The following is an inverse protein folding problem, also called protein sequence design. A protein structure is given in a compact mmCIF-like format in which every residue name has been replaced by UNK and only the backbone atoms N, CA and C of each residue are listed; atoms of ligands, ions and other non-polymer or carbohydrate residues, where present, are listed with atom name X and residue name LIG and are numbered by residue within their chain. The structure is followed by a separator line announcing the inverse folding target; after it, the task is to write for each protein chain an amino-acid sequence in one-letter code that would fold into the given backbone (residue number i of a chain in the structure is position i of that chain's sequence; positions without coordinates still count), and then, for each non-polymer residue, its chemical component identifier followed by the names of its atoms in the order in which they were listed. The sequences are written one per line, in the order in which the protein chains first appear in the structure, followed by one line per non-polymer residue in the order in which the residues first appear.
data_IF_601002614315
#
_entry.id   IF_601002614315
#
_cell.length_a   1.000
_cell.length_b   1.000
_cell.length_c   1.000
_cell.angle_alpha   90.00
_cell.angle_beta   90.00
_cell.angle_gamma   90.00
#
_symmetry.space_group_name_H-M   'P 1'
#
loop_
_entity.id
_entity.type
_entity.pdbx_description
1 polymer ?
#
# COMPACT_ATOMS: atom_id res chain seq x y z
N UNK A 1 39.52 -12.12 22.71
CA UNK A 1 39.38 -10.62 22.68
C UNK A 1 37.60 -10.34 23.58
N UNK A 2 36.70 -11.56 22.38
CA UNK A 2 35.27 -11.38 22.81
C UNK A 2 34.88 -11.32 24.15
N UNK A 3 35.16 -13.00 24.73
CA UNK A 3 35.25 -13.14 26.10
C UNK A 3 35.61 -12.06 27.35
N UNK A 4 36.97 -11.69 26.56
CA UNK A 4 37.07 -11.09 27.99
C UNK A 4 36.27 -9.34 28.00
N UNK A 5 35.62 -8.85 27.08
CA UNK A 5 34.73 -7.88 26.39
C UNK A 5 33.53 -8.03 26.95
N UNK A 6 32.96 -9.46 27.35
CA UNK A 6 31.95 -10.18 27.77
C UNK A 6 31.15 -9.27 26.79
N UNK A 7 31.58 -9.97 25.21
CA UNK A 7 30.73 -9.53 23.76
C UNK A 7 30.15 -10.54 23.33
N UNK A 8 29.12 -10.85 22.78
CA UNK A 8 29.33 -12.33 21.53
C UNK A 8 30.08 -12.33 20.39
N UNK A 9 30.42 -13.27 20.27
CA UNK A 9 31.46 -13.25 19.15
C UNK A 9 31.34 -12.63 18.06
N UNK A 10 30.30 -13.15 16.96
CA UNK A 10 29.29 -12.43 16.44
C UNK A 10 29.78 -11.13 16.29
N UNK A 11 28.89 -10.52 17.81
CA UNK A 11 28.55 -8.64 17.88
C UNK A 11 30.10 -8.24 17.37
N UNK A 12 31.36 -8.80 18.04
CA UNK A 12 32.37 -7.99 18.11
C UNK A 12 32.99 -8.51 16.35
N UNK A 13 32.80 -9.43 16.01
CA UNK A 13 32.84 -9.60 14.33
C UNK A 13 32.82 -8.75 13.34
N UNK A 14 31.14 -8.17 13.68
CA UNK A 14 30.57 -7.18 13.15
C UNK A 14 31.27 -6.23 13.18
N UNK A 15 31.73 -5.63 14.60
CA UNK A 15 32.09 -4.64 15.07
C UNK A 15 33.64 -4.07 14.17
N UNK A 16 34.11 -5.13 14.12
CA UNK A 16 35.38 -5.17 13.76
C UNK A 16 35.27 -5.07 11.84
N UNK A 17 34.56 -5.60 11.34
CA UNK A 17 34.05 -5.45 10.25
C UNK A 17 33.43 -4.14 9.81
N UNK A 18 33.16 -3.56 10.86
CA UNK A 18 32.49 -1.77 10.17
C UNK A 18 31.05 -2.14 9.42
N UNK A 19 30.40 -3.35 10.06
CA UNK A 19 29.00 -3.98 9.71
C UNK A 19 28.27 -3.05 10.48
N UNK A 20 28.43 -3.47 11.60
CA UNK A 20 27.25 -2.10 13.08
C UNK A 20 28.48 -1.49 13.79
N UNK A 21 27.97 -0.20 13.76
CA UNK A 21 28.22 0.68 14.35
C UNK A 21 28.06 0.09 16.52
N UNK A 22 29.44 0.55 17.12
CA UNK A 22 29.28 0.33 18.59
C UNK A 22 28.60 1.45 19.21
N UNK A 23 27.70 0.99 19.60
CA UNK A 23 26.96 1.87 20.65
C UNK A 23 28.15 2.28 21.41
N UNK A 24 27.72 3.70 22.26
CA UNK A 24 28.91 4.20 22.86
C UNK A 24 29.29 3.88 24.50
N UNK A 25 28.31 2.92 25.16
CA UNK A 25 28.05 2.17 26.25
C UNK A 25 29.48 0.95 26.12
N UNK A 26 29.19 0.37 24.68
CA UNK A 26 30.17 -0.38 24.68
C UNK A 26 31.01 -0.09 24.26
N UNK A 27 31.64 0.98 23.79
CA UNK A 27 32.91 1.30 23.70
C UNK A 27 33.63 1.61 24.61
N UNK A 28 32.60 2.54 25.47
CA UNK A 28 33.41 2.99 27.32
C UNK A 28 33.85 1.88 27.67
N UNK A 29 32.68 0.64 28.42
CA UNK A 29 33.47 -0.74 28.49
C UNK A 29 34.36 -1.09 27.74
N UNK A 30 34.77 -1.00 26.81
CA UNK A 30 35.95 -1.79 25.89
C UNK A 30 36.92 -0.66 26.64
N UNK A 31 36.90 0.02 26.67
CA UNK A 31 38.10 1.24 27.51
C UNK A 31 38.44 0.71 28.51
N UNK A 32 37.63 1.34 29.40
CA UNK A 32 37.98 0.61 30.89
C UNK A 32 38.34 -0.73 31.11
N UNK A 33 37.93 -1.75 30.10
CA UNK A 33 38.52 -3.63 30.68
C UNK A 33 39.60 -3.23 30.00
N UNK A 34 40.31 -2.06 28.94
CA UNK A 34 41.56 -2.39 28.11
C UNK A 34 42.41 -1.67 28.79
N UNK A 35 42.02 -0.69 29.75
CA UNK A 35 42.83 0.38 30.34
C UNK A 35 43.30 1.25 29.54
N UNK A 36 42.56 1.71 28.38
CA UNK A 36 43.32 2.26 27.44
C UNK A 36 41.92 3.57 27.60
N UNK A 37 43.03 4.94 26.65
CA UNK A 37 41.69 6.37 26.52
C UNK A 37 40.98 5.90 25.56
N UNK A 38 40.01 6.54 25.19
CA UNK A 38 39.64 6.57 24.06
C UNK A 38 39.76 6.98 22.60
N UNK A 39 40.68 7.54 22.78
CA UNK A 39 41.52 8.27 21.91
C UNK A 39 42.16 7.45 21.69
N UNK A 40 42.70 6.56 22.57
CA UNK A 40 44.70 5.47 22.30
C UNK A 40 43.50 4.84 21.40
N UNK A 41 42.13 3.99 21.60
CA UNK A 41 41.35 2.85 21.42
C UNK A 41 41.07 3.38 19.38
N UNK A 42 41.13 4.60 19.18
CA UNK A 42 40.62 5.45 18.19
C UNK A 42 42.27 5.45 17.28
N UNK A 43 43.17 5.41 18.15
CA UNK A 43 44.99 5.86 17.49
C UNK A 43 44.85 6.92 16.83
N UNK A 44 44.59 7.82 17.90
CA UNK A 44 44.50 9.31 17.51
C UNK A 44 45.68 9.95 18.27
N UNK A 45 46.65 10.21 18.14
CA UNK A 45 47.81 10.86 19.02
C UNK A 45 47.62 12.44 19.01
N UNK A 46 47.40 12.64 17.91
CA UNK A 46 46.79 14.51 17.98
C UNK A 46 45.56 14.39 17.82
N UNK A 47 44.83 15.49 18.73
CA UNK A 47 43.62 16.12 18.72
C UNK A 47 43.72 17.15 17.71
N UNK A 48 42.86 17.17 16.45
CA UNK A 48 42.84 18.23 15.32
C UNK A 48 42.58 19.31 15.97
N UNK A 49 43.16 20.39 15.49
CA UNK A 49 42.98 21.94 16.72
C UNK A 49 41.67 22.39 16.36
N UNK A 50 41.20 21.93 14.70
CA UNK A 50 39.57 22.85 14.54
C UNK A 50 38.86 21.77 14.35
N UNK A 51 38.39 21.10 15.19
CA UNK A 51 37.05 20.42 15.37
C UNK A 51 35.99 21.18 15.05
N UNK A 52 35.94 21.38 13.58
CA UNK A 52 34.79 21.61 12.65
C UNK A 52 33.80 20.04 13.19
N UNK A 53 32.89 20.75 13.91
CA UNK A 53 31.49 19.48 14.05
C UNK A 53 30.72 19.82 12.52
N UNK A 54 30.59 19.00 11.35
CA UNK A 54 29.67 18.59 10.00
C UNK A 54 28.92 19.37 11.14
N UNK A 55 27.64 20.40 10.42
CA UNK A 55 26.83 20.48 10.58
C UNK A 55 25.83 19.90 9.24
N UNK A 56 25.69 18.77 10.26
CA UNK A 56 24.53 17.74 9.66
C UNK A 56 23.41 18.19 9.94
N UNK A 57 22.91 19.07 8.50
CA UNK A 57 21.56 19.35 8.34
C UNK A 57 20.97 18.69 9.88
N UNK A 58 20.53 18.86 10.52
CA UNK A 58 19.72 18.34 11.93
C UNK A 58 18.01 18.65 11.37
N UNK A 59 17.64 19.27 9.61
CA UNK A 59 16.79 19.33 9.11
C UNK A 59 16.59 17.98 8.46
N UNK A 60 17.23 16.60 8.58
CA UNK A 60 17.12 15.58 7.26
C UNK A 60 16.53 14.13 8.44
N UNK A 61 17.07 14.43 10.03
CA UNK A 61 16.45 13.62 10.94
C UNK A 61 15.66 14.24 12.29
N UNK A 62 15.24 14.89 12.10
CA UNK A 62 14.21 15.50 13.48
C UNK A 62 13.29 14.15 13.61
N UNK A 63 13.00 13.32 14.76
CA UNK A 63 11.98 12.66 14.74
C UNK A 63 11.00 13.59 14.38
N UNK A 64 10.20 13.36 13.10
CA UNK A 64 8.95 14.01 12.88
C UNK A 64 7.69 14.42 14.15
N UNK A 65 7.66 15.87 14.71
CA UNK A 65 7.23 16.39 15.23
C UNK A 65 6.02 15.74 15.42
N UNK A 66 5.82 14.71 16.57
CA UNK A 66 4.63 14.41 16.41
C UNK A 66 3.49 14.91 16.57
N UNK A 67 2.69 15.09 15.91
CA UNK A 67 1.57 16.27 15.60
C UNK A 67 0.87 16.23 16.31
N UNK A 68 0.30 16.44 17.58
CA UNK A 68 -0.86 16.44 18.32
C UNK A 68 -1.77 15.71 17.53
N UNK A 69 -2.17 14.57 17.22
CA UNK A 69 -3.10 14.12 16.76
C UNK A 69 -4.83 14.40 17.22
N UNK A 70 -5.61 15.39 16.49
CA UNK A 70 -6.95 15.45 17.09
C UNK A 70 -7.59 14.14 16.46
N UNK A 71 -7.48 13.28 17.59
CA UNK A 71 -8.20 12.29 17.00
C UNK A 71 -9.69 12.27 17.03
N UNK A 72 -10.13 13.25 17.25
CA UNK A 72 -12.03 13.97 16.98
C UNK A 72 -12.21 14.10 15.34
N UNK A 73 -11.04 14.38 14.86
CA UNK A 73 -11.42 14.91 13.24
C UNK A 73 -11.04 13.51 12.94
N UNK A 74 -9.80 13.15 12.97
CA UNK A 74 -9.74 11.61 12.36
C UNK A 74 -11.48 10.71 12.12
N UNK A 75 -11.47 10.86 13.39
CA UNK A 75 -12.42 10.23 13.83
C UNK A 75 -14.02 10.30 12.66
N UNK A 76 -14.13 12.04 12.75
CA UNK A 76 -15.32 12.20 12.26
C UNK A 76 -14.88 12.14 10.72
N UNK A 77 -13.81 12.46 9.93
CA UNK A 77 -13.45 11.44 8.79
C UNK A 77 -13.70 10.25 8.40
N UNK A 78 -13.20 9.45 9.38
CA UNK A 78 -13.75 8.50 9.24
C UNK A 78 -15.47 7.45 9.46
N UNK A 79 -16.12 8.47 10.09
CA UNK A 79 -17.82 8.37 10.31
C UNK A 79 -18.04 8.35 8.88
N UNK A 80 -18.24 9.99 8.60
CA UNK A 80 -18.40 10.62 7.57
C UNK A 80 -17.76 9.45 6.38
N UNK A 81 -17.16 8.95 6.26
CA UNK A 81 -16.92 8.01 4.98
C UNK A 81 -17.82 6.59 5.33
N UNK A 82 -18.23 6.21 6.34
CA UNK A 82 -18.53 5.24 6.80
C UNK A 82 -19.81 4.92 6.26
N UNK A 83 -20.60 6.45 5.91
CA UNK A 83 -21.96 6.95 5.62
C UNK A 83 -22.17 7.17 4.32
N UNK A 84 -21.03 7.35 3.82
CA UNK A 84 -21.07 7.61 2.15
C UNK A 84 -21.30 6.57 1.24
N UNK A 85 -22.47 6.47 0.03
CA UNK A 85 -22.81 5.75 -0.28
C UNK A 85 -21.39 5.52 -1.69
N UNK A 86 -20.27 6.23 -1.94
CA UNK A 86 -19.38 6.24 -2.35
C UNK A 86 -17.98 5.55 -1.57
N UNK A 87 -18.30 4.45 -1.26
CA UNK A 87 -17.38 4.37 -0.42
C UNK A 87 -15.88 4.10 -1.10
N UNK A 88 -14.82 5.02 -0.67
CA UNK A 88 -13.47 4.91 -0.75
C UNK A 88 -13.05 3.60 -0.37
N UNK A 89 -11.82 3.07 -0.88
CA UNK A 89 -10.86 2.06 -0.43
C UNK A 89 -10.18 3.21 1.36
N UNK A 90 -9.85 1.67 2.18
CA UNK A 90 -8.97 2.50 3.51
C UNK A 90 -8.13 3.10 3.63
N UNK A 91 -6.96 2.70 1.87
CA UNK A 91 -6.00 3.28 1.65
C UNK A 91 -6.20 4.69 1.22
N UNK A 92 -7.05 5.06 0.32
CA UNK A 92 -7.51 6.22 0.24
C UNK A 92 -7.90 7.51 0.83
N UNK A 93 -8.60 6.56 1.74
CA UNK A 93 -8.87 7.23 3.48
C UNK A 93 -7.59 7.57 3.75
N UNK A 94 -6.65 6.80 3.86
CA UNK A 94 -5.06 6.95 4.74
C UNK A 94 -4.89 8.23 4.25
N UNK A 95 -4.85 8.04 3.28
CA UNK A 95 -3.78 9.42 2.39
C UNK A 95 -4.77 10.67 2.50
N UNK A 96 -6.17 10.52 2.45
CA UNK A 96 -7.02 11.89 3.08
C UNK A 96 -6.37 12.56 4.19
N UNK A 97 -6.20 11.51 4.98
CA UNK A 97 -6.23 11.96 6.64
C UNK A 97 -4.33 12.03 6.73
N UNK A 98 -3.91 11.33 5.84
CA UNK A 98 -2.47 11.44 5.66
C UNK A 98 -1.47 11.32 6.70
N UNK A 99 -2.10 9.47 7.13
CA UNK A 99 -1.61 8.47 7.65
C UNK A 99 -1.17 7.13 7.33
N UNK A 100 -0.55 6.22 7.94
CA UNK A 100 -0.36 5.13 8.23
C UNK A 100 -1.94 4.11 7.79
N UNK A 101 -2.35 3.55 7.47
CA UNK A 101 -2.83 2.30 7.62
C UNK A 101 -2.81 1.88 8.80
N UNK A 102 -1.83 1.67 8.83
CA UNK A 102 -1.16 0.03 10.13
C UNK A 102 -1.81 1.05 11.59
N UNK A 103 -1.65 2.50 11.63
CA UNK A 103 -1.50 3.26 12.26
C UNK A 103 -3.65 3.57 12.51
N UNK A 104 -3.69 3.53 11.23
CA UNK A 104 -5.46 4.03 11.44
C UNK A 104 -5.73 2.89 12.03
N UNK A 105 -5.78 1.60 12.02
CA UNK A 105 -6.10 0.18 12.21
C UNK A 105 -5.96 -0.03 13.80
N UNK A 106 -4.79 0.11 14.14
CA UNK A 106 -4.65 -0.31 15.89
C UNK A 106 -4.95 1.59 16.49
N UNK A 107 -5.55 2.45 15.84
CA UNK A 107 -6.56 3.50 17.16
C UNK A 107 -8.20 3.30 16.50
N UNK A 108 -8.31 2.83 15.14
CA UNK A 108 -10.07 2.84 15.19
C UNK A 108 -10.32 1.89 14.37
N UNK A 109 -9.90 0.46 14.89
CA UNK A 109 -10.23 -1.04 14.14
C UNK A 109 -11.58 -1.14 13.95
N UNK A 110 -12.76 -0.31 14.70
CA UNK A 110 -13.66 -0.79 13.98
C UNK A 110 -14.19 -0.10 13.13
N UNK A 111 -13.87 1.05 13.01
CA UNK A 111 -14.10 2.44 11.86
C UNK A 111 -13.57 1.54 10.40
N UNK A 112 -12.29 1.26 10.84
CA UNK A 112 -11.75 1.19 9.71
C UNK A 112 -12.11 -0.51 9.06
N UNK A 113 -12.45 -1.19 9.88
CA UNK A 113 -13.04 -2.90 9.10
C UNK A 113 -14.05 -2.30 8.52
N UNK A 114 -14.96 -1.54 9.25
CA UNK A 114 -16.48 -0.73 8.24
C UNK A 114 -16.09 -0.36 6.95
N UNK A 115 -15.62 0.70 7.08
CA UNK A 115 -15.03 0.50 5.70
C UNK A 115 -14.47 0.04 4.56
N UNK A 116 -13.55 -1.26 5.45
CA UNK A 116 -13.40 -2.14 4.02
C UNK A 116 -14.13 -3.08 3.72
N UNK A 117 -15.04 -2.98 4.74
CA UNK A 117 -16.92 -3.88 4.16
C UNK A 117 -17.70 -3.43 3.67
N UNK A 118 -17.65 -1.84 3.72
CA UNK A 118 -18.65 -1.32 3.07
C UNK A 118 -17.61 -1.33 1.15
N UNK A 119 -16.59 -0.99 1.08
CA UNK A 119 -15.28 -0.78 0.08
C UNK A 119 -15.70 -2.04 -0.70
N UNK A 120 -15.93 -3.31 0.20
CA UNK A 120 -16.25 -4.76 -1.01
C UNK A 120 -16.98 -4.69 -1.33
N UNK A 121 -18.21 -4.22 -0.72
CA UNK A 121 -19.46 -4.76 -0.76
C UNK A 121 -20.04 -3.82 -2.20
N UNK A 122 -19.59 -1.95 -2.19
CA UNK A 122 -19.57 -1.44 -3.02
C UNK A 122 -19.13 -1.95 -4.26
N UNK A 123 -17.36 -2.37 -4.76
CA UNK A 123 -16.96 -2.90 -5.52
C UNK A 123 -17.86 -4.00 -5.86
N UNK A 124 -18.73 -4.82 -5.62
CA UNK A 124 -19.35 -6.04 -5.66
C UNK A 124 -19.88 -5.61 -6.50
N UNK A 125 -21.33 -4.72 -5.92
CA UNK A 125 -22.38 -4.34 -6.72
C UNK A 125 -22.17 -3.71 -7.96
N UNK A 126 -20.73 -2.67 -7.87
CA UNK A 126 -20.55 -1.96 -9.13
C UNK A 126 -19.77 -3.20 -10.22
N UNK A 127 -19.09 -3.73 -9.81
CA UNK A 127 -18.76 -5.38 -10.69
C UNK A 127 -20.71 -5.90 -11.49
N UNK A 128 -21.32 -6.07 -10.92
CA UNK A 128 -22.86 -6.42 -11.09
C UNK A 128 -23.41 -5.43 -11.91
N UNK A 129 -23.76 -4.08 -11.80
CA UNK A 129 -24.19 -3.72 -12.35
C UNK A 129 -23.75 -3.14 -12.94
N UNK A 130 -22.72 -2.83 -13.81
CA UNK A 130 -21.66 -3.06 -15.17
C UNK A 130 -21.95 -4.00 -16.04
N UNK A 131 -21.66 -5.29 -15.22
CA UNK A 131 -22.08 -6.54 -16.14
C UNK A 131 -23.38 -6.69 -16.64
N UNK A 132 -24.54 -6.23 -15.99
CA UNK A 132 -25.64 -6.21 -16.03
C UNK A 132 -25.92 -5.39 -17.08
N UNK A 133 -25.16 -4.08 -17.06
CA UNK A 133 -25.34 -3.11 -17.86
C UNK A 133 -24.77 -3.46 -19.44
N UNK A 134 -23.19 -4.48 -19.34
CA UNK A 134 -23.42 -4.84 -20.86
C UNK A 134 -24.31 -6.16 -21.41
N UNK A 135 -24.63 -6.93 -20.70
CA UNK A 135 -25.07 -7.85 -21.06
C UNK A 135 -26.61 -7.40 -21.49
N UNK A 136 -27.15 -6.45 -21.40
CA UNK A 136 -28.46 -5.44 -21.61
C UNK A 136 -28.14 -4.83 -22.91
N UNK A 137 -27.26 -3.89 -23.00
CA UNK A 137 -26.18 -3.86 -24.27
C UNK A 137 -26.09 -4.80 -25.30
N UNK A 138 -25.77 -5.88 -24.47
CA UNK A 138 -25.71 -6.94 -25.80
C UNK A 138 -26.60 -7.87 -26.49
N UNK A 139 -27.31 -7.99 -25.58
CA UNK A 139 -28.97 -7.98 -26.10
C UNK A 139 -29.79 -7.35 -27.51
N UNK A 140 -29.69 -5.65 -27.07
CA UNK A 140 -30.22 -4.72 -28.24
C UNK A 140 -29.31 -4.80 -28.99
N UNK A 141 -27.60 -4.74 -29.39
CA UNK A 141 -27.59 -4.55 -30.05
C UNK A 141 -27.51 -6.11 -31.01
N UNK A 142 -27.95 -6.88 -30.33
CA UNK A 142 -28.52 -8.25 -30.90
C UNK A 142 -29.70 -8.13 -31.64
N UNK A 143 -30.56 -7.80 -31.09
CA UNK A 143 -32.05 -7.83 -31.34
C UNK A 143 -31.65 -6.94 -32.70
N UNK A 144 -30.97 -5.37 -32.55
CA UNK A 144 -30.83 -4.95 -33.44
C UNK A 144 -30.37 -5.11 -35.02
N UNK A 145 -29.61 -6.04 -34.74
CA UNK A 145 -28.77 -6.73 -36.10
C UNK A 145 -29.69 -7.78 -36.62
N UNK A 146 -30.43 -8.43 -35.60
CA UNK A 146 -31.13 -9.52 -36.42
C UNK A 146 -32.44 -8.95 -37.00
N UNK A 147 -33.03 -7.97 -36.31
CA UNK A 147 -33.82 -6.63 -36.98
C UNK A 147 -32.89 -6.47 -38.37
N UNK A 148 -32.37 -5.81 -38.89
CA UNK A 148 -31.33 -5.50 -39.92
C UNK A 148 -31.28 -6.85 -41.13
N UNK A 149 -31.52 -8.03 -40.70
CA UNK A 149 -31.34 -9.28 -41.31
C UNK A 149 -29.29 -9.42 -41.07
N UNK A 150 -28.78 -8.39 -40.20
CA UNK A 150 -27.54 -8.59 -40.41
C UNK A 150 -27.17 -10.09 -39.46
N UNK A 151 -25.86 -10.94 -39.45
CA UNK A 151 -25.50 -11.90 -38.58
C UNK A 151 -24.80 -10.89 -37.38
N UNK A 152 -24.97 -11.21 -35.95
CA UNK A 152 -24.52 -10.70 -35.19
C UNK A 152 -22.82 -11.19 -34.68
N UNK A 153 -21.95 -10.72 -35.67
CA UNK A 153 -20.97 -10.95 -35.19
C UNK A 153 -19.92 -10.53 -34.24
N UNK A 154 -19.01 -11.03 -33.92
CA UNK A 154 -18.51 -10.55 -32.33
C UNK A 154 -17.78 -8.90 -32.89
N UNK A 155 -17.17 -8.78 -33.79
CA UNK A 155 -16.27 -7.80 -34.47
C UNK A 155 -17.41 -6.38 -34.08
N UNK A 156 -18.55 -6.98 -34.58
CA UNK A 156 -19.64 -5.96 -35.14
C UNK A 156 -20.05 -5.43 -34.06
N UNK A 157 -20.70 -6.65 -33.16
CA UNK A 157 -21.00 -6.39 -31.82
C UNK A 157 -19.90 -5.19 -30.85
N UNK A 158 -18.52 -5.56 -30.86
CA UNK A 158 -17.31 -4.94 -30.51
C UNK A 158 -17.47 -3.37 -30.70
N UNK A 159 -17.73 -3.05 -31.96
CA UNK A 159 -17.60 -2.20 -32.40
C UNK A 159 -19.14 -1.06 -32.05
N UNK A 160 -20.14 -1.71 -32.05
CA UNK A 160 -21.26 -1.11 -31.73
C UNK A 160 -21.71 -0.63 -30.12
N UNK A 161 -20.83 -2.09 -29.59
CA UNK A 161 -20.49 -1.74 -27.66
C UNK A 161 -19.24 -0.85 -27.48
N UNK A 162 -18.57 -0.15 -28.31
CA UNK A 162 -17.67 0.68 -28.43
C UNK A 162 -16.74 -0.28 -27.25
N UNK A 163 -16.73 -1.30 -27.12
CA UNK A 163 -15.80 -2.25 -26.32
C UNK A 163 -15.16 -3.23 -26.98
N UNK A 164 -13.70 -4.01 -26.69
CA UNK A 164 -12.89 -4.54 -27.24
C UNK A 164 -12.57 -5.67 -26.08
N UNK A 165 -12.58 -6.85 -27.05
CA UNK A 165 -12.75 -7.86 -25.46
C UNK A 165 -13.86 -8.30 -24.43
N UNK A 166 -14.77 -7.94 -24.73
CA UNK A 166 -16.58 -7.79 -24.09
C UNK A 166 -16.19 -9.15 -23.61
N UNK A 167 -16.49 -10.58 -24.42
CA UNK A 167 -15.94 -11.86 -23.95
C UNK A 167 -15.27 -12.71 -23.20
N UNK A 168 -14.18 -11.55 -22.73
CA UNK A 168 -13.05 -11.93 -21.23
C UNK A 168 -13.51 -12.63 -20.29
N UNK A 169 -14.64 -11.98 -19.90
CA UNK A 169 -15.52 -12.37 -18.73
C UNK A 169 -16.45 -13.44 -18.77
N UNK A 170 -16.26 -14.38 -18.16
CA UNK A 170 -17.57 -15.98 -17.96
C UNK A 170 -18.67 -15.24 -18.39
N UNK A 171 -18.96 -14.58 -17.23
CA UNK A 171 -20.36 -14.02 -16.98
C UNK A 171 -20.43 -13.51 -18.83
N UNK A 172 -20.59 -12.77 -19.18
CA UNK A 172 -20.69 -12.42 -20.41
C UNK A 172 -20.55 -13.04 -21.76
N UNK A 173 -19.39 -13.90 -21.32
CA UNK A 173 -19.18 -14.95 -22.65
C UNK A 173 -20.37 -15.63 -22.47
N UNK A 174 -20.87 -16.22 -21.48
CA UNK A 174 -21.93 -16.99 -21.47
C UNK A 174 -23.16 -16.90 -22.24
N UNK A 175 -23.74 -14.91 -21.86
CA UNK A 175 -24.20 -14.33 -22.67
C UNK A 175 -24.66 -14.12 -24.13
N UNK A 176 -23.35 -14.21 -24.20
CA UNK A 176 -22.91 -13.72 -25.81
C UNK A 176 -23.18 -15.48 -26.41
N UNK A 177 -22.73 -16.60 -26.23
CA UNK A 177 -22.90 -18.32 -26.59
C UNK A 177 -24.54 -18.01 -26.48
N UNK A 178 -25.01 -17.97 -25.43
CA UNK A 178 -26.91 -18.09 -25.63
C UNK A 178 -27.19 -17.02 -27.08
N UNK A 179 -27.19 -15.52 -26.93
CA UNK A 179 -27.07 -15.31 -28.50
C UNK A 179 -27.24 -15.93 -29.46
N UNK A 180 -25.94 -16.21 -29.33
CA UNK A 180 -25.41 -17.09 -30.88
C UNK A 180 -26.33 -18.52 -30.99
N UNK A 181 -26.65 -18.71 -30.30
CA UNK A 181 -27.66 -20.38 -30.36
C UNK A 181 -29.08 -20.09 -30.55
N UNK A 182 -29.32 -19.23 -29.90
CA UNK A 182 -30.87 -18.46 -30.32
C UNK A 182 -30.96 -17.97 -31.75
N UNK A 183 -29.93 -17.08 -32.17
CA UNK A 183 -30.14 -16.92 -33.55
C UNK A 183 -29.88 -17.94 -34.71
N UNK A 184 -29.33 -18.80 -34.57
CA UNK A 184 -28.75 -19.81 -35.55
C UNK A 184 -30.27 -20.95 -34.88
N UNK A 185 -31.47 -20.85 -34.09
CA UNK A 185 -32.38 -21.86 -34.34
C UNK A 185 -33.69 -20.84 -34.82
N UNK A 186 -33.55 -19.24 -35.56
CA UNK A 186 -34.51 -18.72 -36.27
C UNK A 186 -34.13 -19.56 -37.57
#
# INVERSE_FOLDING_TARGET
MAKFIQIPETTLRYWTKGINLIPLPSLIKICLQLNISILELFGIEELPINIQLPQKDLSKNSPKLRNKFDHKIIKRILDNEIISEHSKSLKKVAEIIGYDRKLLYKKFPIECKKIVDNYQSYITEQKLRRENNIKKQLDNIAQQLSENGEYPSRRKVEKLLKQKYFVKEKNIREQWNSLKINYLKI
#
